data_IF_092364391088
#
_entry.id   IF_092364391088
#
_cell.length_a   1.000
_cell.length_b   1.000
_cell.length_c   1.000
_cell.angle_alpha   90.00
_cell.angle_beta   90.00
_cell.angle_gamma   90.00
#
_symmetry.space_group_name_H-M   'P 1'
#
loop_
_entity.id
_entity.type
_entity.pdbx_description
1 polymer ?
#
# COMPACT_ATOMS: atom_id res chain seq x y z
N UNK A 1 -9.03 18.08 -9.32
CA UNK A 1 -9.37 17.06 -9.79
C UNK A 1 -8.99 15.70 -8.16
N UNK A 2 -9.51 15.30 -7.03
CA UNK A 2 -9.38 14.36 -6.35
C UNK A 2 -10.01 13.19 -6.91
N UNK A 3 -9.62 12.14 -7.64
CA UNK A 3 -10.20 10.97 -7.68
C UNK A 3 -10.15 10.48 -6.55
N UNK A 4 -10.89 9.17 -6.51
CA UNK A 4 -11.82 8.73 -5.42
C UNK A 4 -10.60 7.99 -4.55
N UNK A 5 -9.34 7.60 -5.14
CA UNK A 5 -8.27 6.73 -4.48
C UNK A 5 -7.11 7.26 -4.31
N UNK A 6 -7.53 8.58 -4.19
CA UNK A 6 -6.15 9.49 -3.47
C UNK A 6 -5.67 9.69 -2.22
N UNK A 7 -4.75 8.84 -1.75
CA UNK A 7 -4.40 9.09 0.00
C UNK A 7 -3.13 9.99 0.11
N UNK A 8 -3.86 11.59 0.93
CA UNK A 8 -2.71 12.70 1.69
C UNK A 8 -2.25 12.42 2.49
N UNK A 9 -1.35 12.59 2.50
CA UNK A 9 -0.46 12.58 4.28
C UNK A 9 0.73 13.56 4.30
N UNK A 10 1.03 13.91 5.36
CA UNK A 10 1.96 14.45 5.69
C UNK A 10 3.34 14.04 6.28
N UNK A 11 4.47 14.32 6.03
CA UNK A 11 5.86 13.72 6.38
C UNK A 11 5.63 13.94 8.09
N UNK A 12 5.73 12.58 9.07
CA UNK A 12 5.59 12.95 10.25
C UNK A 12 4.34 12.03 10.82
N UNK A 13 3.34 11.88 9.67
CA UNK A 13 2.16 10.81 10.23
C UNK A 13 3.05 9.46 10.61
N UNK A 14 2.50 9.02 11.59
CA UNK A 14 2.84 7.98 12.07
C UNK A 14 2.59 6.74 11.15
N UNK A 15 2.08 6.80 10.44
CA UNK A 15 1.60 5.64 8.96
C UNK A 15 0.32 5.89 8.17
N UNK A 16 -0.07 4.85 7.01
CA UNK A 16 -0.88 5.43 5.94
C UNK A 16 -1.86 4.10 5.59
N UNK A 17 -3.18 4.15 5.68
CA UNK A 17 -3.60 2.66 5.11
C UNK A 17 -3.87 2.93 3.54
N UNK A 18 -3.00 2.03 2.58
CA UNK A 18 -3.66 1.84 1.10
C UNK A 18 -5.07 0.78 1.06
N UNK A 19 -5.84 1.44 0.73
CA UNK A 19 -7.42 0.58 0.77
C UNK A 19 -7.65 -0.68 -0.23
N UNK A 20 -8.21 -2.00 -0.01
CA UNK A 20 -8.32 -2.56 -0.73
C UNK A 20 -9.09 -4.17 -0.03
N UNK A 21 -10.26 -4.24 -0.39
CA UNK A 21 -11.04 -5.49 0.07
C UNK A 21 -12.07 -5.68 -0.82
N UNK A 22 -12.01 -7.37 -0.82
CA UNK A 22 -13.28 -8.13 -1.47
C UNK A 22 -13.51 -9.04 -0.74
N UNK A 23 -15.02 -9.01 -1.35
CA UNK A 23 -15.61 -9.51 -0.52
C UNK A 23 -15.70 -11.70 -0.85
N UNK A 24 -15.21 -12.66 0.05
CA UNK A 24 -15.34 -13.77 -1.10
C UNK A 24 -14.37 -14.14 -2.25
N UNK A 25 -13.38 -13.48 -2.23
CA UNK A 25 -12.71 -14.32 -3.21
C UNK A 25 -11.85 -15.70 -3.44
N UNK A 26 -12.44 -16.39 -4.19
CA UNK A 26 -11.24 -17.51 -4.20
C UNK A 26 -9.60 -17.19 -5.34
N UNK A 27 -9.30 -16.99 -3.94
CA UNK A 27 -7.28 -16.36 -4.21
C UNK A 27 -6.40 -17.15 -3.70
N UNK A 28 -5.41 -17.35 -4.73
CA UNK A 28 -3.84 -17.50 -3.53
C UNK A 28 -2.81 -17.12 -3.69
N UNK A 29 -2.97 -15.44 -4.74
CA UNK A 29 -1.79 -14.30 -4.48
C UNK A 29 -2.20 -13.23 -4.56
N UNK A 30 -1.83 -12.04 -3.95
CA UNK A 30 -1.74 -11.23 -3.50
C UNK A 30 -0.53 -10.59 -3.54
N UNK A 31 -0.17 -9.01 -4.23
CA UNK A 31 0.90 -8.72 -4.38
C UNK A 31 0.58 -7.08 -4.40
N UNK A 32 1.49 -6.30 -3.30
CA UNK A 32 1.40 -4.69 -3.92
C UNK A 32 2.79 -4.00 -4.33
N UNK A 33 2.74 -3.43 -5.68
CA UNK A 33 3.61 -2.83 -6.35
C UNK A 33 3.73 -0.92 -5.98
N UNK A 34 4.83 -0.41 -5.98
CA UNK A 34 4.84 1.08 -6.16
C UNK A 34 5.47 0.80 -7.13
N UNK A 35 4.41 1.15 -8.68
CA UNK A 35 4.86 1.11 -9.61
C UNK A 35 5.40 2.01 -10.69
N UNK A 36 5.66 2.93 -10.20
CA UNK A 36 7.00 3.98 -10.24
C UNK A 36 7.95 4.29 -10.13
N UNK A 37 8.40 3.26 -9.32
CA UNK A 37 9.96 2.74 -8.88
C UNK A 37 10.06 0.79 -9.13
N UNK A 38 9.07 1.08 -9.77
CA UNK A 38 9.11 -0.98 -9.76
C UNK A 38 9.23 -1.43 -8.53
N UNK A 39 9.28 -1.49 -7.62
CA UNK A 39 9.27 -1.69 -6.04
C UNK A 39 8.30 -3.23 -5.82
N UNK A 40 8.66 -3.80 -5.84
CA UNK A 40 7.60 -4.71 -4.91
C UNK A 40 7.60 -4.51 -3.60
N UNK A 41 6.60 -4.28 -2.72
CA UNK A 41 6.37 -3.48 -1.33
C UNK A 41 5.88 -4.81 -0.55
N UNK A 42 4.96 -5.91 -1.05
CA UNK A 42 4.73 -6.92 0.41
C UNK A 42 3.72 -8.24 -1.31
N UNK A 43 4.15 -9.11 -0.76
CA UNK A 43 3.57 -10.55 -1.53
C UNK A 43 3.51 -11.26 -0.38
N UNK A 44 1.99 -12.32 -0.75
CA UNK A 44 1.82 -13.20 0.05
C UNK A 44 0.96 -13.91 -0.99
N UNK A 45 1.13 -15.75 -1.08
CA UNK A 45 1.18 -16.86 -1.74
C UNK A 45 0.80 -17.56 -0.80
N UNK A 46 0.12 -18.57 -1.35
CA UNK A 46 -0.24 -20.23 -0.69
C UNK A 46 -0.37 -20.22 0.73
N UNK A 47 -0.57 -19.40 1.56
CA UNK A 47 -0.93 -19.16 2.61
C UNK A 47 0.13 -18.66 3.39
N UNK A 48 1.58 -18.32 2.41
CA UNK A 48 2.40 -17.69 3.58
C UNK A 48 3.09 -16.25 3.18
N UNK A 49 3.18 -15.31 3.43
CA UNK A 49 4.55 -14.16 3.31
C UNK A 49 5.72 -14.64 2.48
N UNK A 50 6.03 -14.09 1.48
CA UNK A 50 7.47 -14.16 1.09
C UNK A 50 8.10 -12.82 1.44
N UNK A 51 8.75 -12.98 2.16
CA UNK A 51 9.57 -11.74 2.90
C UNK A 51 10.98 -11.34 2.25
N UNK A 52 11.29 -12.19 1.49
CA UNK A 52 12.62 -12.83 0.67
C UNK A 52 12.22 -11.55 -0.53
N UNK A 53 11.43 -11.63 -1.09
CA UNK A 53 11.06 -11.01 -2.34
C UNK A 53 10.81 -9.70 -2.61
N UNK A 54 10.38 -8.85 -0.72
CA UNK A 54 10.15 -7.58 -0.41
C UNK A 54 11.52 -6.32 -0.69
N UNK A 55 11.25 -5.43 -1.44
CA UNK A 55 12.19 -4.17 -1.61
C UNK A 55 13.00 -4.06 -0.16
N UNK A 56 14.15 -3.67 0.20
CA UNK A 56 14.43 -2.79 0.98
C UNK A 56 14.13 -1.88 1.85
N UNK A 57 13.77 -0.96 0.86
CA UNK A 57 12.65 0.66 1.16
C UNK A 57 11.92 -0.31 2.05
N UNK A 58 11.12 -0.88 2.29
CA UNK A 58 9.87 -1.59 2.69
C UNK A 58 10.19 -2.57 3.59
N UNK A 59 11.16 -3.12 3.84
CA UNK A 59 11.52 -4.03 4.87
C UNK A 59 11.18 -3.12 6.38
N UNK A 60 10.42 -3.98 7.33
CA UNK A 60 9.89 -3.76 8.81
C UNK A 60 9.08 -2.26 8.72
N UNK A 61 8.57 -1.63 7.83
CA UNK A 61 7.57 -0.53 7.57
C UNK A 61 6.12 -1.05 7.35
N UNK A 62 6.11 -2.34 6.38
CA UNK A 62 4.71 -2.58 6.34
C UNK A 62 4.09 -3.85 6.92
N UNK A 63 2.54 -2.61 7.37
CA UNK A 63 1.55 -4.12 7.90
C UNK A 63 0.27 -4.59 7.09
N UNK A 64 0.18 -5.45 7.59
CA UNK A 64 -0.86 -6.39 6.71
C UNK A 64 -1.96 -6.75 7.79
N UNK A 65 -2.89 -7.18 7.29
CA UNK A 65 -4.28 -8.33 7.41
C UNK A 65 -3.05 -9.53 7.96
N UNK A 66 -3.50 -10.76 9.47
CA UNK A 66 -2.92 -11.85 9.18
C UNK A 66 -3.96 -13.10 8.16
N UNK A 67 -5.33 -12.17 8.72
CA UNK A 67 -6.15 -13.79 8.23
C UNK A 67 -6.88 -12.73 6.87
N UNK A 68 -5.51 -12.57 5.93
CA UNK A 68 -6.29 -12.22 4.56
C UNK A 68 -6.86 -13.16 3.84
N UNK A 69 -6.67 -14.66 4.21
CA UNK A 69 -7.49 -15.79 3.22
C UNK A 69 -9.27 -16.18 3.62
N UNK A 70 -8.97 -15.66 5.04
CA UNK A 70 -10.40 -15.59 5.65
C UNK A 70 -11.20 -14.07 5.47
N UNK A 71 -10.74 -13.17 5.73
CA UNK A 71 -11.02 -11.82 5.20
C UNK A 71 -11.20 -11.07 3.78
N UNK A 72 -10.26 -11.23 3.19
CA UNK A 72 -10.48 -10.56 1.87
C UNK A 72 -9.83 -9.33 2.01
N UNK A 73 -9.41 -8.74 3.15
CA UNK A 73 -8.77 -7.56 3.31
C UNK A 73 -7.26 -6.98 3.32
N UNK A 74 -7.57 -6.92 2.00
CA UNK A 74 -5.88 -6.71 1.80
C UNK A 74 -5.38 -5.18 1.96
N UNK A 75 -5.54 -4.96 2.89
CA UNK A 75 -5.06 -3.57 3.42
C UNK A 75 -3.79 -3.30 3.78
N UNK A 76 -2.99 -2.44 2.87
CA UNK A 76 -1.62 -2.01 2.91
C UNK A 76 -1.50 -1.19 3.99
N UNK A 77 -0.47 -1.41 5.44
CA UNK A 77 -0.45 -0.13 6.04
C UNK A 77 1.11 0.43 5.91
N UNK A 78 1.57 1.14 5.63
CA UNK A 78 2.85 1.90 5.37
C UNK A 78 3.27 2.74 6.56
N UNK A 79 3.90 2.26 7.61
CA UNK A 79 5.02 3.31 8.34
C UNK A 79 6.25 3.93 8.41
N UNK A 80 6.14 5.12 9.09
CA UNK A 80 7.56 5.50 8.90
C UNK A 80 7.86 6.53 7.30
N UNK A 81 6.72 6.83 6.99
CA UNK A 81 6.37 7.86 5.75
C UNK A 81 7.57 8.48 5.14
N UNK A 82 7.99 8.68 4.09
CA UNK A 82 9.14 9.66 3.34
C UNK A 82 8.70 10.09 2.32
N UNK A 83 9.23 11.35 1.77
CA UNK A 83 8.65 11.88 0.46
C UNK A 83 8.49 10.50 -0.21
N UNK A 84 9.40 10.08 -0.86
CA UNK A 84 9.88 8.90 -1.58
C UNK A 84 8.74 7.68 -1.86
N UNK A 85 7.78 7.94 -0.94
CA UNK A 85 6.96 6.58 -1.17
C UNK A 85 5.76 7.68 -1.36
N UNK A 86 5.59 8.49 -1.94
CA UNK A 86 4.24 8.93 -3.44
C UNK A 86 5.06 8.46 -4.66
N UNK A 87 3.44 7.76 -4.69
CA UNK A 87 3.32 7.53 -5.68
C UNK A 87 2.06 6.81 -6.07
N UNK A 88 1.67 5.69 -7.05
CA UNK A 88 0.77 4.79 -7.06
C UNK A 88 1.26 3.22 -6.88
N UNK A 89 0.31 2.83 -5.97
CA UNK A 89 0.55 1.61 -5.59
C UNK A 89 -0.50 0.80 -6.42
N UNK A 90 -0.64 -0.23 -6.77
CA UNK A 90 -1.07 -1.39 -7.31
C UNK A 90 -1.51 -2.59 -6.51
N UNK A 91 -2.24 -2.67 -6.03
CA UNK A 91 -2.42 -4.30 -5.26
C UNK A 91 -3.47 -5.43 -6.95
N UNK A 92 -2.47 -6.01 -6.79
CA UNK A 92 -2.86 -7.47 -7.76
C UNK A 92 -3.32 -8.50 -7.17
N UNK A 93 -4.41 -9.01 -6.99
CA UNK A 93 -5.44 -10.55 -6.76
C UNK A 93 -5.29 -11.44 -8.06
N UNK A 94 -4.47 -12.73 -7.30
CA UNK A 94 -4.28 -13.65 -8.35
C UNK A 94 -5.05 -14.76 -8.14
N UNK A 95 -5.34 -15.79 -9.02
CA UNK A 95 -6.08 -16.89 -7.86
C UNK A 95 -5.60 -17.80 -9.59
N UNK A 96 -4.86 -19.08 -9.23
CA UNK A 96 -4.15 -20.02 -10.62
C UNK A 96 -3.49 -19.39 -11.38
N UNK A 97 -2.89 -18.28 -11.11
CA UNK A 97 -1.60 -17.50 -11.47
C UNK A 97 -2.78 -16.26 -12.69
N UNK A 98 -3.91 -16.18 -13.02
CA UNK A 98 -4.61 -15.10 -13.73
C UNK A 98 -4.72 -13.99 -12.05
N UNK A 99 -4.72 -12.95 -13.40
CA UNK A 99 -5.55 -11.91 -12.67
C UNK A 99 -6.76 -11.67 -12.47
N UNK A 100 -7.52 -11.91 -11.22
CA UNK A 100 -8.94 -11.78 -11.08
C UNK A 100 -8.96 -10.40 -10.58
N UNK A 101 -8.29 -9.59 -9.63
CA UNK A 101 -8.59 -8.06 -9.76
C UNK A 101 -7.28 -7.31 -9.64
N UNK A 102 -7.24 -6.14 -9.54
CA UNK A 102 -6.50 -5.11 -9.38
C UNK A 102 -7.42 -3.71 -8.77
N UNK A 103 -6.12 -3.23 -8.28
CA UNK A 103 -7.37 -1.64 -7.16
C UNK A 103 -5.46 -0.70 -7.28
N UNK A 104 -5.84 0.24 -7.96
CA UNK A 104 -4.96 1.18 -8.01
C UNK A 104 -4.86 2.47 -6.90
N UNK A 105 -4.24 2.74 -5.98
CA UNK A 105 -4.45 4.10 -4.41
C UNK A 105 -2.86 4.83 -4.81
N UNK A 106 -3.50 6.25 -4.86
CA UNK A 106 -2.71 6.82 -5.11
C UNK A 106 -1.75 7.70 -3.93
N UNK A 107 -0.88 7.83 -3.45
CA UNK A 107 -0.14 8.31 -2.15
C UNK A 107 0.42 9.37 -2.42
N UNK A 108 0.19 10.38 -1.88
CA UNK A 108 0.88 11.61 -2.06
C UNK A 108 1.15 11.83 -0.43
N UNK A 109 2.98 12.18 -0.08
CA UNK A 109 3.24 12.49 0.87
C UNK A 109 3.83 13.78 0.82
N UNK A 110 3.23 15.10 1.66
CA UNK A 110 3.89 16.18 1.78
C UNK A 110 4.53 16.83 3.06
N UNK A 111 5.16 17.85 3.30
CA UNK A 111 5.71 19.08 4.17
C UNK A 111 4.11 18.85 4.89
N UNK A 112 4.42 19.14 6.32
CA UNK A 112 3.55 20.48 6.94
C UNK A 112 3.98 21.28 6.97
N UNK A 113 2.60 22.10 5.52
CA UNK A 113 2.80 23.79 5.35
C UNK A 113 2.93 24.28 7.08
N UNK A 114 3.80 25.36 7.44
CA UNK A 114 4.31 26.41 8.50
C UNK A 114 3.11 27.56 7.92
N UNK A 115 2.47 27.70 8.68
CA UNK A 115 1.56 28.89 8.71
C UNK A 115 2.32 30.10 9.42
N UNK A 116 3.46 30.35 8.23
CA UNK A 116 3.88 32.07 8.86
C UNK A 116 2.21 32.68 9.60
N UNK A 117 2.44 33.17 10.61
CA UNK A 117 1.90 34.33 11.23
C UNK A 117 2.98 35.47 10.68
N UNK A 118 2.02 36.23 9.76
CA UNK A 118 2.94 37.61 9.74
C UNK A 118 3.01 38.32 11.26
N UNK A 119 3.48 39.15 11.92
CA UNK A 119 3.53 39.71 12.78
C UNK A 119 3.40 40.95 12.06
N UNK A 120 2.42 41.49 12.41
CA UNK A 120 1.98 42.99 12.03
C UNK A 120 2.38 44.18 12.97
#
# INVERSE_FOLDING_TARGET
>A
FKGKDVKQVEVGAESVTLNFKLKHPDWDKVEWKHVWIEKLVYTFENGCKQPGDQHEDYQGRVEVNQDLLKTGDFRLTLRNLQWQDSGVYICTVYKDGEIIKQKAVNLWVSAREIKVEKEV
#
